data_IF_548459607393
#
_entry.id   IF_548459607393
#
_cell.length_a   1.000
_cell.length_b   1.000
_cell.length_c   1.000
_cell.angle_alpha   90.00
_cell.angle_beta   90.00
_cell.angle_gamma   90.00
#
_symmetry.space_group_name_H-M   'P 1'
#
loop_
_entity.id
_entity.type
_entity.pdbx_description
1 polymer ?
#
# COMPACT_ATOMS: atom_id res chain seq x y z
N UNK A 1 24.68 22.29 -23.53
CA UNK A 1 24.46 20.79 -22.96
C UNK A 1 23.63 21.46 -21.50
N UNK A 2 21.94 21.58 -22.41
CA UNK A 2 20.92 21.61 -21.60
C UNK A 2 19.92 21.32 -22.03
N UNK A 3 19.56 20.25 -22.46
CA UNK A 3 18.96 19.19 -22.15
C UNK A 3 18.15 18.82 -21.28
N UNK A 4 19.29 18.33 -20.25
CA UNK A 4 19.44 17.42 -18.89
C UNK A 4 18.32 17.88 -17.94
N UNK A 5 18.23 19.00 -18.19
CA UNK A 5 17.66 19.97 -16.52
C UNK A 5 16.15 20.26 -17.04
N UNK A 6 15.60 19.99 -17.82
CA UNK A 6 14.02 19.73 -18.11
C UNK A 6 13.18 18.42 -18.51
N UNK A 7 13.79 17.59 -17.17
CA UNK A 7 12.72 16.35 -17.04
C UNK A 7 11.73 16.64 -15.97
N UNK A 8 12.58 17.21 -14.86
CA UNK A 8 11.57 17.36 -13.49
C UNK A 8 10.63 17.83 -13.23
N UNK A 9 9.73 18.22 -14.23
CA UNK A 9 8.37 19.36 -14.24
C UNK A 9 7.20 18.50 -14.75
N UNK A 10 7.39 16.88 -15.12
CA UNK A 10 5.65 16.01 -15.24
C UNK A 10 5.68 15.75 -13.87
N UNK A 11 4.74 17.01 -12.94
CA UNK A 11 3.81 16.57 -12.30
C UNK A 11 2.77 16.39 -12.74
N UNK A 12 1.96 15.12 -12.18
CA UNK A 12 0.92 14.27 -12.24
C UNK A 12 1.05 12.74 -12.21
N UNK A 13 1.23 12.60 -10.83
CA UNK A 13 1.40 11.49 -9.81
C UNK A 13 -0.13 10.89 -9.81
N UNK A 14 -1.07 10.27 -11.14
CA UNK A 14 -2.03 9.62 -11.21
C UNK A 14 -1.30 8.32 -11.23
N UNK A 15 -0.53 7.78 -10.08
CA UNK A 15 -0.72 6.00 -9.70
C UNK A 15 -2.52 5.98 -9.89
N UNK A 16 -2.87 4.90 -10.80
CA UNK A 16 -3.67 3.97 -10.78
C UNK A 16 -3.46 2.88 -10.16
N UNK A 17 -4.34 2.79 -8.93
CA UNK A 17 -4.33 1.99 -7.48
C UNK A 17 -5.11 0.41 -8.49
N UNK A 18 -4.89 -0.48 -8.84
CA UNK A 18 -5.54 -1.82 -9.47
C UNK A 18 -6.17 -2.37 -8.08
N UNK A 19 -5.64 -3.00 -6.86
CA UNK A 19 -5.95 -4.05 -5.98
C UNK A 19 -5.07 -3.62 -4.73
N UNK A 20 -5.17 -4.54 -3.66
CA UNK A 20 -4.53 -4.41 -2.81
C UNK A 20 -5.08 -5.91 -1.79
N UNK A 21 -3.42 -6.56 -1.27
CA UNK A 21 -3.91 -7.89 -0.82
C UNK A 21 -3.43 -7.60 0.58
N UNK A 22 -3.83 -8.10 1.33
CA UNK A 22 -4.11 -7.87 3.23
C UNK A 22 -3.01 -8.75 3.50
N UNK A 23 -2.68 -9.07 4.00
CA UNK A 23 -2.28 -10.86 4.70
C UNK A 23 -2.03 -10.79 5.94
N UNK A 24 -2.90 -11.20 7.22
CA UNK A 24 -2.50 -11.05 8.21
C UNK A 24 -2.06 -12.07 8.81
N UNK A 25 -0.76 -11.67 9.84
CA UNK A 25 -0.22 -13.00 10.48
C UNK A 25 -0.39 -12.78 11.83
N UNK A 26 0.24 -13.78 12.73
CA UNK A 26 0.30 -13.52 14.38
C UNK A 26 1.05 -12.26 14.61
N UNK A 27 2.31 -12.03 13.21
CA UNK A 27 3.15 -11.11 14.22
C UNK A 27 2.88 -9.59 13.68
N UNK A 28 2.03 -9.74 12.34
CA UNK A 28 1.66 -8.08 11.92
C UNK A 28 0.83 -8.13 10.54
N UNK A 29 0.70 -7.17 10.31
CA UNK A 29 -0.81 -6.95 8.68
C UNK A 29 0.53 -6.63 7.79
N UNK A 30 0.45 -7.26 6.52
CA UNK A 30 1.42 -7.00 5.36
C UNK A 30 0.14 -7.00 4.25
N UNK A 31 0.19 -5.46 3.78
CA UNK A 31 -0.34 -4.84 3.22
C UNK A 31 0.23 -4.29 1.83
N UNK A 32 0.32 -4.75 0.99
CA UNK A 32 0.93 -5.00 -0.78
C UNK A 32 -0.38 -4.37 -1.56
N UNK A 33 0.07 -2.90 -2.02
CA UNK A 33 -0.63 -2.41 -2.75
C UNK A 33 -0.25 -2.16 -4.24
N UNK A 34 -0.92 -2.81 -5.21
CA UNK A 34 -1.05 -2.52 -6.28
C UNK A 34 -1.09 -1.68 -7.17
N UNK A 35 -0.52 -1.41 -8.32
CA UNK A 35 -0.30 -0.02 -9.02
C UNK A 35 0.16 0.01 -10.35
N UNK A 36 -0.51 0.87 -11.56
CA UNK A 36 0.07 1.22 -12.60
C UNK A 36 0.15 2.46 -12.79
N UNK A 37 1.89 2.88 -13.36
CA UNK A 37 2.40 3.88 -13.38
C UNK A 37 2.34 4.35 -15.13
N UNK A 38 2.26 5.34 -15.58
CA UNK A 38 2.40 5.91 -17.04
C UNK A 38 3.75 5.29 -17.48
N UNK A 39 3.87 5.26 -18.75
CA UNK A 39 4.98 4.22 -19.65
C UNK A 39 5.98 5.39 -19.08
N UNK A 40 5.88 6.83 -19.24
CA UNK A 40 7.30 7.87 -18.51
C UNK A 40 7.65 7.39 -17.33
N UNK A 41 5.95 7.74 -16.42
CA UNK A 41 6.80 7.84 -15.23
C UNK A 41 7.48 6.38 -14.49
N UNK A 42 6.99 4.88 -15.75
CA UNK A 42 7.66 4.05 -14.64
C UNK A 42 9.45 3.97 -15.20
N UNK A 43 9.71 4.52 -16.33
CA UNK A 43 11.00 4.95 -16.86
C UNK A 43 11.76 5.43 -15.67
N UNK A 44 11.07 7.03 -15.86
CA UNK A 44 11.44 7.85 -14.45
C UNK A 44 11.79 7.20 -12.91
N UNK A 45 11.33 6.33 -12.67
CA UNK A 45 11.20 5.00 -11.19
C UNK A 45 12.19 4.20 -11.47
N UNK A 46 12.35 3.72 -12.55
CA UNK A 46 13.27 2.92 -12.75
C UNK A 46 14.69 3.52 -12.77
N UNK A 47 15.09 4.28 -13.97
CA UNK A 47 16.33 5.14 -14.00
C UNK A 47 16.63 6.23 -12.84
N UNK A 48 15.69 7.06 -11.96
CA UNK A 48 15.73 7.64 -11.35
C UNK A 48 15.12 7.40 -9.50
N UNK A 49 14.64 6.54 -9.39
CA UNK A 49 14.38 5.84 -7.76
C UNK A 49 12.72 6.34 -7.85
N UNK A 50 12.35 5.91 -6.33
CA UNK A 50 10.69 5.64 -6.50
C UNK A 50 10.31 7.02 -5.53
N UNK A 51 11.16 7.86 -4.80
CA UNK A 51 11.00 9.08 -4.12
C UNK A 51 9.69 9.94 -4.75
N UNK A 52 9.53 10.02 -5.42
CA UNK A 52 8.37 10.87 -6.33
C UNK A 52 6.99 9.97 -5.87
N UNK A 53 7.26 9.11 -6.19
CA UNK A 53 5.86 8.26 -6.16
C UNK A 53 5.63 7.43 -4.38
N UNK A 54 6.62 7.50 -3.55
CA UNK A 54 6.47 7.23 -2.19
C UNK A 54 5.19 8.19 -1.09
N UNK A 55 5.53 9.39 -1.68
CA UNK A 55 4.62 10.27 -1.04
C UNK A 55 3.33 10.51 -1.08
N UNK A 56 3.21 10.02 -2.54
CA UNK A 56 2.03 10.19 -3.32
C UNK A 56 1.42 8.21 -2.60
N UNK A 57 1.78 7.15 -2.55
CA UNK A 57 1.62 5.44 -2.12
C UNK A 57 1.09 5.99 -0.68
N UNK A 58 2.15 6.82 -0.13
CA UNK A 58 2.16 6.72 1.44
C UNK A 58 0.62 7.75 1.95
N UNK A 59 0.24 9.05 1.10
CA UNK A 59 -0.70 9.44 1.17
C UNK A 59 -2.00 8.71 1.10
N UNK A 60 -2.42 6.85 0.88
CA UNK A 60 -3.03 6.39 0.71
C UNK A 60 -3.88 6.32 1.89
N UNK A 61 -3.10 6.44 3.07
CA UNK A 61 -3.26 5.72 4.55
C UNK A 61 -3.51 6.96 5.24
N UNK A 62 -5.06 7.07 5.19
CA UNK A 62 -5.76 8.35 6.22
C UNK A 62 -5.16 8.17 7.49
N UNK A 63 -4.25 8.37 7.72
CA UNK A 63 -3.27 8.64 9.16
C UNK A 63 -2.14 9.77 9.58
N UNK A 64 -2.30 10.49 10.65
CA UNK A 64 -1.16 10.87 11.12
C UNK A 64 -0.51 9.95 12.32
N UNK A 65 -1.19 9.24 12.29
CA UNK A 65 -0.72 8.20 13.57
C UNK A 65 -0.23 6.95 13.48
N UNK A 66 -0.87 6.10 11.96
CA UNK A 66 -0.11 4.79 11.24
C UNK A 66 0.99 4.92 11.38
N UNK A 67 0.77 3.61 12.49
CA UNK A 67 2.32 3.41 12.96
C UNK A 67 2.96 1.41 11.77
N UNK A 68 2.88 1.90 10.49
CA UNK A 68 3.53 1.13 9.40
C UNK A 68 5.30 1.92 9.12
N UNK A 69 5.53 0.18 8.96
CA UNK A 69 6.65 0.12 8.07
C UNK A 69 6.51 0.03 6.61
N UNK A 70 7.66 1.04 5.75
CA UNK A 70 7.59 0.77 4.59
C UNK A 70 8.59 -0.16 3.92
N UNK A 71 8.34 -2.06 3.89
CA UNK A 71 9.25 -2.99 3.62
C UNK A 71 10.13 -2.76 2.14
N UNK A 72 8.79 -2.06 1.07
CA UNK A 72 9.46 -2.06 -0.52
C UNK A 72 8.18 -0.69 -1.22
N UNK A 73 9.05 0.20 -1.90
CA UNK A 73 8.20 0.85 -3.26
C UNK A 73 8.81 0.50 -4.38
N UNK A 74 8.25 -0.17 -5.49
CA UNK A 74 8.96 -0.38 -6.62
C UNK A 74 7.88 -0.03 -7.68
N UNK A 75 8.34 0.00 -9.17
CA UNK A 75 7.67 0.38 -10.21
C UNK A 75 5.97 -0.17 -10.33
N UNK A 76 5.73 -1.21 -9.72
CA UNK A 76 4.50 -1.53 -9.67
C UNK A 76 3.82 -1.84 -8.45
N UNK A 77 4.39 -2.15 -7.38
CA UNK A 77 3.92 -2.42 -5.88
C UNK A 77 4.25 -1.61 -5.07
N UNK A 78 3.80 -1.51 -4.24
CA UNK A 78 4.47 -1.14 -2.59
C UNK A 78 3.98 -2.22 -1.67
N UNK A 79 5.04 -2.32 -0.17
CA UNK A 79 4.70 -3.26 0.79
C UNK A 79 4.70 -2.48 1.93
N UNK A 80 3.28 -2.65 2.86
CA UNK A 80 3.52 -1.92 3.71
C UNK A 80 3.74 -3.22 5.32
N UNK A 81 4.53 -2.92 6.41
CA UNK A 81 4.13 -3.58 7.35
C UNK A 81 3.54 -2.75 8.36
N UNK A 82 2.06 -3.20 8.82
CA UNK A 82 1.13 -2.88 9.84
C UNK A 82 1.60 -3.78 11.34
N UNK A 83 1.67 -2.77 12.56
CA UNK A 83 2.04 -3.78 13.52
C UNK A 83 0.29 -4.71 14.20
N UNK A 84 0.50 -5.43 14.76
CA UNK A 84 -0.96 -6.30 15.33
C UNK A 84 -0.67 -6.17 17.01
N UNK A 85 -1.27 -5.67 17.89
CA UNK A 85 -1.50 -5.94 19.12
C UNK A 85 -1.57 -7.06 19.79
N UNK A 86 -0.71 -8.13 20.56
CA UNK A 86 -1.31 -9.45 21.31
C UNK A 86 -2.34 -9.29 22.49
N UNK A 87 -3.47 -9.61 22.31
CA UNK A 87 -4.05 -9.34 23.54
C UNK A 87 -4.22 -10.81 24.23
N UNK A 88 -3.74 -11.32 24.24
CA UNK A 88 -3.11 -12.76 24.96
C UNK A 88 -3.94 -14.09 23.60
N UNK A 89 -5.34 -13.86 23.79
CA UNK A 89 -5.93 -14.94 23.29
C UNK A 89 -6.16 -14.98 21.73
N UNK A 90 -6.01 -13.73 21.17
CA UNK A 90 -5.84 -13.57 19.92
C UNK A 90 -5.02 -11.87 19.39
N UNK A 91 -4.84 -11.82 18.21
CA UNK A 91 -4.15 -10.64 17.56
C UNK A 91 -5.26 -9.73 16.90
N UNK A 92 -4.93 -8.79 17.33
CA UNK A 92 -5.88 -7.41 16.83
C UNK A 92 -5.28 -6.45 16.02
N UNK A 93 -5.76 -5.97 14.99
CA UNK A 93 -5.69 -4.86 14.29
C UNK A 93 -6.74 -3.99 13.90
N UNK A 94 -6.37 -2.95 13.99
CA UNK A 94 -7.35 -1.77 13.99
C UNK A 94 -7.90 -1.82 12.96
N UNK A 95 -7.49 -1.91 12.01
CA UNK A 95 -8.17 -1.21 10.63
C UNK A 95 -7.21 -0.36 10.03
N UNK A 96 -7.30 0.40 8.77
CA UNK A 96 -6.60 1.36 8.54
C UNK A 96 -7.60 2.16 7.24
N UNK A 97 -7.93 3.45 7.28
CA UNK A 97 -8.79 4.28 6.36
C UNK A 97 -8.21 4.53 5.39
N UNK A 98 -8.27 4.26 3.87
CA UNK A 98 -7.69 5.05 2.86
C UNK A 98 -8.33 6.27 2.76
N UNK A 99 -7.44 7.14 2.02
CA UNK A 99 -8.23 8.78 1.71
C UNK A 99 -8.73 8.40 0.13
N UNK A 100 -8.62 6.95 -0.87
CA UNK A 100 -9.12 6.91 -1.94
C UNK A 100 -10.08 5.27 -1.75
N UNK A 101 -11.11 5.31 -2.80
CA UNK A 101 -11.67 3.64 -3.03
C UNK A 101 -10.41 2.72 -4.14
N UNK A 102 -10.12 1.84 -2.93
CA UNK A 102 -9.75 0.53 -3.55
C UNK A 102 -10.51 -0.57 -4.12
N UNK A 103 -10.56 -0.50 -5.85
CA UNK A 103 -11.36 -1.76 -7.00
C UNK A 103 -11.62 -2.91 -5.99
N UNK A 104 -10.44 -3.29 -5.15
CA UNK A 104 -10.46 -4.52 -4.90
C UNK A 104 -9.47 -4.82 -4.09
N UNK A 105 -9.89 -5.29 -2.89
CA UNK A 105 -9.11 -5.65 -1.09
C UNK A 105 -9.34 -7.19 -1.34
N UNK A 106 -8.02 -8.03 -1.84
CA UNK A 106 -8.26 -9.39 -0.94
C UNK A 106 -7.39 -9.88 0.31
N UNK A 107 -7.85 -10.26 0.98
CA UNK A 107 -7.68 -10.63 2.35
C UNK A 107 -7.16 -11.77 2.80
N UNK A 108 -5.80 -12.08 2.84
CA UNK A 108 -5.48 -13.40 3.32
C UNK A 108 -5.32 -13.85 5.02
N UNK A 109 -5.85 -14.80 5.29
CA UNK A 109 -5.70 -14.81 7.07
C UNK A 109 -4.75 -16.08 6.88
N UNK A 110 -3.66 -15.92 7.30
CA UNK A 110 -2.81 -17.54 7.64
C UNK A 110 -2.69 -18.12 6.34
N UNK A 111 -2.63 -17.48 5.39
CA UNK A 111 -1.67 -17.91 3.91
C UNK A 111 -3.19 -18.97 3.00
N UNK A 112 -4.34 -18.60 3.50
CA UNK A 112 -5.24 -18.65 2.59
C UNK A 112 -6.59 -17.47 2.73
N UNK A 113 -6.55 -16.90 0.94
CA UNK A 113 -7.80 -16.17 0.72
C UNK A 113 -8.96 -16.46 1.41
N UNK A 114 -9.04 -15.85 2.19
CA UNK A 114 -10.36 -15.75 2.58
C UNK A 114 -11.58 -14.78 2.15
N UNK A 115 -11.18 -13.71 1.80
CA UNK A 115 -12.31 -12.49 1.34
C UNK A 115 -11.27 -11.35 0.53
N UNK A 116 -12.75 -11.06 -0.69
CA UNK A 116 -12.51 -10.17 -1.61
C UNK A 116 -13.29 -9.29 -1.02
N UNK A 117 -13.16 -7.89 -0.72
CA UNK A 117 -13.70 -6.63 -0.76
C UNK A 117 -13.63 -5.65 -2.13
N UNK A 118 -15.21 -5.25 -3.00
CA UNK A 118 -15.15 -4.63 -3.68
C UNK A 118 -15.06 -3.30 -3.09
N UNK A 119 -14.20 -2.01 -4.30
CA UNK A 119 -14.70 -0.46 -3.99
C UNK A 119 -14.65 -0.24 -2.81
N UNK A 120 -13.58 -0.61 -1.75
CA UNK A 120 -13.40 -0.14 -0.07
C UNK A 120 -12.39 1.04 -0.14
N UNK A 121 -13.10 1.87 1.20
CA UNK A 121 -11.90 3.21 1.56
C UNK A 121 -11.05 2.50 2.73
N UNK A 122 -11.44 1.29 3.19
CA UNK A 122 -11.25 0.75 4.26
C UNK A 122 -10.03 -0.61 4.28
N UNK A 123 -9.00 -0.72 5.02
CA UNK A 123 -8.87 -2.13 5.33
C UNK A 123 -9.39 -2.69 6.42
N UNK A 124 -10.04 -3.62 6.41
CA UNK A 124 -11.07 -3.55 7.81
C UNK A 124 -10.07 -4.16 8.96
N UNK A 125 -10.99 -3.73 10.39
CA UNK A 125 -10.16 -4.29 11.60
C UNK A 125 -10.51 -6.18 11.50
N UNK A 126 -9.57 -6.33 12.34
CA UNK A 126 -9.59 -7.93 12.33
C UNK A 126 -8.42 -8.47 13.52
N UNK A 127 -9.71 -9.53 14.24
CA UNK A 127 -9.23 -10.21 15.28
C UNK A 127 -8.73 -11.89 14.72
N UNK A 128 -7.48 -11.97 14.92
CA UNK A 128 -6.73 -13.40 14.82
C UNK A 128 -6.71 -13.92 15.80
N UNK A 129 -7.28 -14.97 15.86
CA UNK A 129 -7.35 -16.11 17.09
C UNK A 129 -6.22 -17.16 17.48
N UNK A 130 -5.56 -17.34 18.10
CA UNK A 130 -4.08 -18.49 18.19
C UNK A 130 -4.75 -19.54 18.03
#
# INVERSE_FOLDING_TARGET
MFIVLMISLLTLSSLNITSTDVVYTPENVTVTVHYSLKPLQKINTILFGCDEISQTIESLFDCDTCNFTVEKIDSSRAIFKFNVTDEGDYYYFSGVNLTITIPEIKIDINDSIVFLIENSTMIPEMYVFK
#
